data_IF_020118445438
#
_entry.id   IF_020118445438
#
_cell.length_a   1.000
_cell.length_b   1.000
_cell.length_c   1.000
_cell.angle_alpha   90.00
_cell.angle_beta   90.00
_cell.angle_gamma   90.00
#
_symmetry.space_group_name_H-M   'P 1'
#
loop_
_entity.id
_entity.type
_entity.pdbx_description
1 polymer ?
#
# COMPACT_ATOMS: atom_id res chain seq x y z
N UNK A 1 -58.22 33.80 -2.84
CA UNK A 1 -56.43 33.28 -2.97
C UNK A 1 -55.65 33.23 -1.69
N UNK A 2 -55.15 32.03 -1.46
CA UNK A 2 -54.55 32.50 -0.17
C UNK A 2 -53.20 31.43 0.33
N UNK A 3 -53.31 30.16 -0.35
CA UNK A 3 -52.34 29.02 -0.20
C UNK A 3 -51.25 28.89 -0.67
N UNK A 4 -51.06 29.57 -1.39
CA UNK A 4 -49.30 29.71 -2.59
C UNK A 4 -48.29 29.65 -1.84
N UNK A 5 -47.83 30.93 -0.98
CA UNK A 5 -46.74 31.24 -0.10
C UNK A 5 -46.07 30.44 1.00
N UNK A 6 -47.01 29.58 1.44
CA UNK A 6 -46.19 28.64 2.52
C UNK A 6 -45.32 27.80 2.03
N UNK A 7 -45.22 27.00 0.92
CA UNK A 7 -44.26 26.44 0.25
C UNK A 7 -43.61 27.36 -0.08
N UNK A 8 -43.15 28.51 -0.85
CA UNK A 8 -42.32 29.25 -1.15
C UNK A 8 -41.39 29.50 0.15
N UNK A 9 -41.73 29.53 1.68
CA UNK A 9 -41.24 29.64 2.75
C UNK A 9 -40.00 28.20 3.50
N UNK A 10 -41.04 27.26 3.07
CA UNK A 10 -40.48 25.74 3.61
C UNK A 10 -39.55 25.38 2.72
N UNK A 11 -39.22 25.47 1.11
CA UNK A 11 -37.96 25.19 0.72
C UNK A 11 -36.64 25.60 0.93
N UNK A 12 -36.62 27.11 1.63
CA UNK A 12 -35.41 27.83 1.54
C UNK A 12 -34.81 26.97 2.47
N UNK A 13 -35.88 27.24 3.63
CA UNK A 13 -35.54 26.85 5.07
C UNK A 13 -34.79 25.56 5.48
N UNK A 14 -35.44 24.40 4.62
CA UNK A 14 -35.17 23.38 4.87
C UNK A 14 -33.32 22.48 3.99
N UNK A 15 -33.16 23.36 3.29
CA UNK A 15 -31.78 23.50 2.35
C UNK A 15 -31.47 24.27 3.61
N UNK A 16 -30.88 24.79 4.44
CA UNK A 16 -30.77 25.94 5.40
C UNK A 16 -30.20 24.87 6.93
N UNK A 17 -31.34 23.75 7.11
CA UNK A 17 -30.61 22.87 8.30
C UNK A 17 -29.98 21.24 8.19
N UNK A 18 -29.63 21.60 6.79
CA UNK A 18 -28.84 20.11 6.55
C UNK A 18 -27.28 20.59 6.85
N UNK A 19 -27.47 20.96 8.32
CA UNK A 19 -25.90 20.63 8.61
C UNK A 19 -25.27 19.26 8.84
N UNK A 20 -23.98 19.22 8.79
CA UNK A 20 -23.49 18.13 7.89
C UNK A 20 -23.75 16.91 9.67
N UNK A 21 -24.00 15.68 9.27
CA UNK A 21 -24.60 14.71 10.27
C UNK A 21 -23.23 14.08 11.11
N UNK A 22 -23.37 14.89 12.32
CA UNK A 22 -22.23 15.01 13.08
C UNK A 22 -21.62 13.69 13.49
N UNK A 23 -22.06 12.48 13.19
CA UNK A 23 -21.53 11.03 13.58
C UNK A 23 -21.01 10.83 11.87
N UNK A 24 -21.09 11.49 10.82
CA UNK A 24 -20.67 10.86 9.84
C UNK A 24 -19.27 11.65 9.71
N UNK A 25 -18.35 10.47 9.62
CA UNK A 25 -16.62 10.28 9.48
C UNK A 25 -16.32 11.37 8.23
N UNK A 26 -15.29 12.29 9.01
CA UNK A 26 -14.89 13.11 7.45
C UNK A 26 -14.77 12.32 6.46
N UNK A 27 -14.89 13.25 5.51
CA UNK A 27 -13.98 12.88 4.11
C UNK A 27 -12.73 12.90 3.84
N UNK A 28 -12.25 11.44 3.74
CA UNK A 28 -10.57 12.08 3.45
C UNK A 28 -10.38 11.96 1.95
N UNK A 29 -10.63 13.17 1.74
CA UNK A 29 -10.03 13.77 0.12
C UNK A 29 -9.11 13.01 -0.26
N UNK A 30 -7.53 12.94 0.60
CA UNK A 30 -6.19 12.84 0.47
C UNK A 30 -5.65 10.69 0.47
N UNK A 31 -7.34 10.23 1.13
CA UNK A 31 -7.23 9.04 1.32
C UNK A 31 -5.63 8.77 2.09
N UNK A 32 -5.59 9.62 3.17
CA UNK A 32 -4.07 9.47 4.42
C UNK A 32 -4.81 8.41 5.44
N UNK A 33 -5.97 7.88 5.91
CA UNK A 33 -6.40 7.25 6.56
C UNK A 33 -6.30 5.83 5.79
N UNK A 34 -6.63 5.80 4.76
CA UNK A 34 -6.34 4.47 3.94
C UNK A 34 -5.34 3.89 3.84
N UNK A 35 -3.96 5.54 3.54
CA UNK A 35 -2.61 4.87 2.93
C UNK A 35 -1.82 4.50 4.34
N UNK A 36 -2.40 4.71 5.80
CA UNK A 36 -1.82 4.37 7.43
C UNK A 36 -1.93 3.15 7.23
N UNK A 37 -2.96 2.01 6.83
CA UNK A 37 -3.30 1.06 7.08
C UNK A 37 -2.34 -0.24 5.93
N UNK A 38 -1.89 0.36 5.16
CA UNK A 38 -1.12 -0.44 4.23
C UNK A 38 0.31 -0.71 4.85
N UNK A 39 0.90 -1.56 3.82
CA UNK A 39 2.08 -2.34 4.99
C UNK A 39 3.07 -2.84 3.63
N UNK A 40 4.13 -2.43 3.97
CA UNK A 40 5.06 -2.63 3.49
C UNK A 40 5.54 -4.16 3.07
N UNK A 41 5.56 -4.86 2.31
CA UNK A 41 6.58 -6.25 2.66
C UNK A 41 7.34 -7.13 1.34
N UNK A 42 8.32 -5.57 1.14
CA UNK A 42 9.43 -5.63 0.34
C UNK A 42 8.87 -5.36 -0.95
N UNK A 43 10.76 -5.45 -1.52
CA UNK A 43 10.68 -5.93 -3.02
C UNK A 43 11.70 -6.81 -3.33
N UNK A 44 11.22 -7.41 -4.51
CA UNK A 44 12.07 -8.67 -4.99
C UNK A 44 12.48 -7.92 -6.38
N UNK A 45 13.58 -8.42 -7.02
CA UNK A 45 14.19 -8.13 -7.95
C UNK A 45 15.72 -7.79 -8.25
N UNK A 46 16.26 -6.94 -9.39
CA UNK A 46 17.81 -6.78 -8.96
C UNK A 46 17.94 -5.73 -9.88
N UNK A 47 18.92 -4.77 -10.25
CA UNK A 47 18.99 -3.14 -10.60
C UNK A 47 18.05 -2.61 -11.98
N UNK A 48 18.02 -4.01 -12.81
CA UNK A 48 17.19 -4.08 -14.16
C UNK A 48 15.91 -3.87 -13.79
N UNK A 49 15.10 -4.00 -12.69
CA UNK A 49 13.41 -3.79 -12.54
C UNK A 49 13.36 -4.92 -10.98
N UNK A 50 12.60 -3.89 -10.14
CA UNK A 50 12.14 -4.13 -8.57
C UNK A 50 10.93 -4.31 -9.03
N UNK A 51 10.32 -4.89 -7.79
CA UNK A 51 8.40 -5.72 -7.95
C UNK A 51 8.69 -5.38 -6.80
N UNK A 52 7.90 -4.37 -5.98
CA UNK A 52 7.52 -4.19 -4.60
C UNK A 52 6.22 -4.93 -4.46
N UNK A 53 5.95 -5.20 -3.14
CA UNK A 53 4.85 -5.93 -2.64
C UNK A 53 3.94 -4.82 -1.37
N UNK A 54 2.97 -4.62 -1.78
CA UNK A 54 2.20 -3.80 -0.76
C UNK A 54 0.80 -4.64 -0.28
N UNK A 55 0.52 -4.56 0.68
CA UNK A 55 -0.80 -5.33 1.67
C UNK A 55 -1.47 -4.01 1.71
N UNK A 56 -2.87 -3.66 0.91
CA UNK A 56 -3.93 -2.60 1.22
C UNK A 56 -4.43 -2.85 2.23
N UNK A 57 -5.22 -2.20 3.04
CA UNK A 57 -6.30 -2.04 4.47
C UNK A 57 -7.08 -3.26 4.61
N UNK A 58 -7.40 -3.70 3.21
CA UNK A 58 -8.31 -5.05 3.49
C UNK A 58 -7.40 -6.27 3.82
N UNK A 59 -6.02 -6.25 3.52
CA UNK A 59 -4.98 -7.48 3.75
C UNK A 59 -4.81 -8.00 2.22
N UNK A 60 -4.93 -7.42 1.30
CA UNK A 60 -4.98 -8.02 -0.41
C UNK A 60 -3.67 -7.72 -0.60
N UNK A 61 -2.90 -8.66 -0.92
CA UNK A 61 -1.27 -8.72 -1.64
C UNK A 61 -1.62 -8.30 -2.93
N UNK A 62 -0.57 -6.48 -3.29
CA UNK A 62 -0.51 -6.57 -4.70
C UNK A 62 0.96 -6.46 -5.36
N UNK A 63 1.20 -6.68 -6.38
CA UNK A 63 2.78 -6.23 -7.05
C UNK A 63 2.45 -4.83 -7.25
N UNK A 64 3.49 -4.18 -7.17
CA UNK A 64 3.73 -2.92 -7.71
C UNK A 64 4.99 -2.36 -8.43
N UNK A 65 5.29 -1.99 -9.47
CA UNK A 65 6.11 -1.21 -10.42
C UNK A 65 6.58 -0.06 -10.13
N UNK A 66 7.49 0.46 -10.45
CA UNK A 66 7.87 2.30 -10.32
C UNK A 66 7.42 2.95 -11.44
N UNK A 67 6.23 4.16 -11.46
CA UNK A 67 6.17 4.74 -11.97
C UNK A 67 4.20 4.17 -12.19
N UNK A 68 3.80 3.26 -11.63
CA UNK A 68 2.54 2.13 -11.52
C UNK A 68 2.17 3.37 -10.52
N UNK A 69 0.68 3.48 -11.55
CA UNK A 69 -0.37 4.01 -10.36
C UNK A 69 -1.55 3.02 -10.00
N UNK A 70 -1.76 3.43 -8.30
CA UNK A 70 -2.81 2.64 -7.64
C UNK A 70 -3.96 2.82 -8.02
N UNK A 71 -4.65 1.90 -7.31
CA UNK A 71 -6.33 2.17 -7.71
C UNK A 71 -6.72 3.66 -6.87
N UNK A 72 -6.07 3.69 -5.56
CA UNK A 72 -6.24 4.69 -4.99
C UNK A 72 -5.77 6.36 -5.55
N UNK A 73 -5.23 6.66 -6.84
CA UNK A 73 -5.07 7.70 -7.42
C UNK A 73 -3.53 7.93 -7.32
N UNK A 74 -2.91 7.14 -5.94
CA UNK A 74 -0.97 7.55 -6.29
C UNK A 74 -0.51 7.01 -6.78
N UNK A 75 0.75 7.25 -6.99
CA UNK A 75 1.97 6.48 -7.95
C UNK A 75 3.10 6.52 -7.35
N UNK A 76 3.80 5.04 -7.55
CA UNK A 76 5.28 4.41 -6.77
C UNK A 76 6.01 5.62 -7.26
N UNK A 77 7.17 5.97 -6.53
CA UNK A 77 8.48 7.14 -7.28
C UNK A 77 9.30 6.60 -7.04
N UNK A 78 9.29 5.55 -5.82
CA UNK A 78 10.58 4.84 -5.70
C UNK A 78 10.23 3.66 -5.03
N UNK A 79 11.34 2.81 -5.69
CA UNK A 79 11.30 1.15 -5.21
C UNK A 79 12.47 0.89 -5.22
N UNK A 80 12.94 0.03 -4.37
CA UNK A 80 14.12 -0.49 -3.64
C UNK A 80 14.16 -2.11 -2.90
N UNK A 81 15.22 -2.21 -2.97
CA UNK A 81 15.25 -3.65 -2.05
C UNK A 81 14.91 -3.19 -0.99
N UNK A 82 14.65 -2.02 0.04
CA UNK A 82 14.77 -1.76 1.27
C UNK A 82 13.51 -0.60 1.30
N UNK A 83 13.25 0.32 0.22
CA UNK A 83 11.97 1.33 0.47
C UNK A 83 11.50 1.27 -0.40
N UNK A 84 10.43 1.99 -0.47
CA UNK A 84 9.12 2.13 -1.36
C UNK A 84 8.66 3.14 -0.93
N UNK A 85 8.68 4.39 -1.97
CA UNK A 85 8.20 5.78 -1.90
C UNK A 85 6.48 5.81 -2.92
N UNK A 86 5.73 6.37 -2.44
CA UNK A 86 4.76 6.72 -3.43
C UNK A 86 4.09 8.79 -3.05
N UNK A 87 3.76 8.90 -4.38
CA UNK A 87 3.34 9.96 -4.12
C UNK A 87 2.22 10.47 -4.12
N UNK A 88 1.54 11.34 -2.96
CA UNK A 88 -0.41 11.53 -2.99
C UNK A 88 -0.73 12.52 -3.85
N UNK A 89 -1.99 12.59 -3.94
CA UNK A 89 -2.11 13.81 -4.81
C UNK A 89 -1.95 15.24 -4.73
N UNK A 90 -2.01 16.01 -5.48
CA UNK A 90 -1.56 17.87 -5.24
C UNK A 90 -2.81 18.20 -4.55
N UNK A 91 -2.00 18.59 -3.47
CA UNK A 91 -3.29 19.25 -2.18
C UNK A 91 -3.29 18.30 -0.96
N UNK A 92 -2.21 17.83 -0.88
CA UNK A 92 -2.30 16.37 -0.31
C UNK A 92 -0.73 16.33 1.16
N UNK A 93 -1.26 16.47 1.96
CA UNK A 93 -0.01 16.16 3.27
C UNK A 93 -0.01 14.80 3.66
N UNK A 94 1.06 14.13 3.76
CA UNK A 94 1.76 14.36 3.43
C UNK A 94 2.47 14.49 1.87
N UNK A 95 2.93 15.40 1.08
CA UNK A 95 3.54 14.89 -0.71
C UNK A 95 3.58 13.56 -0.84
N UNK A 96 4.32 13.21 0.04
CA UNK A 96 5.07 11.61 -0.79
C UNK A 96 4.87 10.76 0.96
N UNK A 97 4.81 9.48 0.77
CA UNK A 97 4.58 8.61 1.80
C UNK A 97 6.04 7.29 1.46
N UNK A 98 6.17 7.08 2.80
CA UNK A 98 7.73 6.36 2.75
C UNK A 98 7.98 5.08 3.74
N UNK A 99 7.95 4.20 2.65
CA UNK A 99 8.08 3.02 3.76
C UNK A 99 9.45 2.31 3.81
N UNK A 100 10.16 2.05 4.73
CA UNK A 100 11.61 1.35 5.02
C UNK A 100 11.30 0.03 5.76
N UNK A 101 12.09 -0.80 5.21
CA UNK A 101 11.98 -1.95 5.76
C UNK A 101 12.99 -1.82 6.86
N UNK A 102 12.19 -2.07 8.06
CA UNK A 102 12.81 -2.25 9.56
C UNK A 102 13.71 -3.46 9.27
N UNK A 103 15.33 -3.86 9.85
CA UNK A 103 15.37 -5.23 10.01
C UNK A 103 17.21 -5.13 9.15
N UNK A 104 17.71 -5.60 10.17
CA UNK A 104 19.46 -5.42 10.01
C UNK A 104 19.65 -6.80 8.79
N UNK A 105 20.43 -6.49 7.95
CA UNK A 105 20.91 -7.95 6.99
C UNK A 105 21.23 -8.45 7.38
N UNK A 106 20.76 -10.16 7.67
CA UNK A 106 21.41 -11.09 8.75
C UNK A 106 21.65 -12.00 6.82
N UNK A 107 22.48 -11.50 5.95
CA UNK A 107 22.23 -12.55 5.21
C UNK A 107 23.33 -13.64 5.32
N UNK A 108 22.94 -14.32 6.43
CA UNK A 108 23.77 -15.63 6.63
C UNK A 108 22.96 -16.56 5.85
N UNK A 109 23.10 -17.04 4.73
CA UNK A 109 23.01 -18.04 3.99
C UNK A 109 23.61 -19.84 4.32
N UNK A 110 22.73 -20.64 4.77
CA UNK A 110 22.65 -21.68 5.04
C UNK A 110 23.86 -22.54 4.12
N UNK A 111 24.69 -23.17 4.64
CA UNK A 111 25.97 -23.73 3.92
C UNK A 111 25.18 -24.77 2.76
N UNK A 112 25.18 -24.72 1.54
CA UNK A 112 24.57 -25.43 0.61
C UNK A 112 25.13 -27.26 1.41
N UNK A 113 24.23 -28.02 1.18
CA UNK A 113 24.64 -29.75 1.51
C UNK A 113 24.58 -30.47 0.56
N UNK A 114 26.56 -29.74 0.34
CA UNK A 114 27.13 -30.52 -1.03
C UNK A 114 27.21 -31.85 -0.55
N UNK A 115 26.27 -32.89 -2.05
CA UNK A 115 25.22 -34.37 -2.15
C UNK A 115 27.27 -35.26 -1.84
N UNK A 116 26.99 -36.20 -1.12
CA UNK A 116 28.23 -37.26 -1.28
C UNK A 116 27.14 -38.38 -1.22
N UNK A 117 26.73 -38.97 -2.09
CA UNK A 117 26.21 -40.35 -2.66
C UNK A 117 27.02 -40.45 -3.79
N UNK A 118 27.17 -41.53 -3.79
CA UNK A 118 28.26 -42.13 -4.57
C UNK A 118 29.27 -42.57 -4.81
N UNK A 119 30.08 -42.91 -4.17
CA UNK A 119 31.28 -44.42 -5.00
C UNK A 119 31.52 -45.21 -3.79
N UNK A 120 31.22 -47.12 -4.22
CA UNK A 120 31.10 -47.41 -5.53
C UNK A 120 32.16 -48.71 -4.79
N UNK A 121 32.40 -49.79 -4.52
CA UNK A 121 32.83 -51.12 -4.91
C UNK A 121 33.87 -51.15 -4.39
N UNK A 122 34.63 -51.89 -3.20
CA UNK A 122 35.63 -52.91 -3.11
C UNK A 122 35.92 -53.87 -2.28
N UNK A 123 36.85 -55.56 -3.08
CA UNK A 123 36.44 -56.18 -2.30
C UNK A 123 37.70 -56.75 -1.21
N UNK A 124 37.17 -57.72 -0.10
CA UNK A 124 37.49 -58.74 0.61
C UNK A 124 38.73 -58.84 1.00
N UNK A 125 39.14 -59.65 2.12
CA UNK A 125 40.23 -60.60 2.79
C UNK A 125 41.18 -59.40 3.84
N UNK A 126 41.76 -59.83 4.75
CA UNK A 126 41.89 -60.91 5.31
C UNK A 126 41.43 -61.31 6.90
#
# INVERSE_FOLDING_TARGET
MGGKCWILLWLPLSLLAAGRDPFLPVEDPCRTAQLSQWRYGGAAGDGAGWTGFLQDGSGMWRRVRLDEQLPTGWRVSRLTAGELDIVTPPGCEPPAWRWQREGKQDDAMDKSAASAATAGGGRRAK
#
